data_IF_066492514476
#
_entry.id   IF_066492514476
#
_cell.length_a   1.000
_cell.length_b   1.000
_cell.length_c   1.000
_cell.angle_alpha   90.00
_cell.angle_beta   90.00
_cell.angle_gamma   90.00
#
_symmetry.space_group_name_H-M   'P 1'
#
loop_
_entity.id
_entity.type
_entity.pdbx_description
1 polymer ?
#
# COMPACT_ATOMS: atom_id res chain seq x y z
N UNK A 1 58.23 70.42 -11.13
CA UNK A 1 57.54 70.10 -9.98
C UNK A 1 55.89 69.91 -10.98
N UNK A 2 55.76 68.95 -11.02
CA UNK A 2 54.63 68.27 -10.02
C UNK A 2 53.23 68.46 -9.99
N UNK A 3 52.18 67.54 -10.26
CA UNK A 3 52.48 65.64 -10.27
C UNK A 3 50.65 65.67 -10.81
N UNK A 4 50.83 64.22 -11.12
CA UNK A 4 49.29 63.49 -11.76
C UNK A 4 48.28 63.31 -10.43
N UNK A 5 47.40 63.23 -11.13
CA UNK A 5 46.35 62.57 -10.09
C UNK A 5 45.57 61.85 -10.91
N UNK A 6 45.15 61.03 -11.70
CA UNK A 6 43.94 60.05 -11.62
C UNK A 6 42.95 59.69 -11.10
N UNK A 7 41.89 59.95 -11.64
CA UNK A 7 40.74 59.51 -10.52
C UNK A 7 39.69 58.62 -11.25
N UNK A 8 39.90 57.51 -11.93
CA UNK A 8 39.13 56.40 -12.18
C UNK A 8 38.14 55.87 -10.74
N UNK A 9 37.02 56.60 -11.24
CA UNK A 9 35.74 55.73 -10.94
C UNK A 9 35.03 54.48 -11.10
N UNK A 10 34.83 53.62 -10.84
CA UNK A 10 35.05 52.28 -10.67
C UNK A 10 33.46 52.00 -10.70
N UNK A 11 32.76 51.26 -11.61
CA UNK A 11 31.47 50.81 -11.50
C UNK A 11 31.47 49.37 -10.21
N UNK A 12 30.80 50.10 -9.57
CA UNK A 12 30.16 48.89 -8.35
C UNK A 12 28.57 48.40 -8.64
N UNK A 13 28.24 49.01 -9.95
CA UNK A 13 26.64 48.87 -9.90
C UNK A 13 25.99 47.26 -10.54
N UNK A 14 27.13 46.97 -11.48
CA UNK A 14 26.80 45.88 -12.69
C UNK A 14 27.33 44.52 -12.08
N UNK A 15 28.25 44.40 -11.07
CA UNK A 15 28.53 43.03 -10.80
C UNK A 15 27.86 41.98 -10.29
N UNK A 16 27.21 42.41 -9.63
CA UNK A 16 26.31 42.05 -8.38
C UNK A 16 24.78 41.64 -9.20
N UNK A 17 24.19 41.98 -9.98
CA UNK A 17 23.19 41.48 -10.68
C UNK A 17 23.85 40.28 -11.92
N UNK A 18 24.63 40.64 -12.42
CA UNK A 18 25.54 39.63 -13.12
C UNK A 18 26.24 38.19 -12.42
N UNK A 19 26.42 38.36 -10.95
CA UNK A 19 26.82 37.07 -9.97
C UNK A 19 25.62 36.70 -9.40
N UNK A 20 24.20 37.13 -9.17
CA UNK A 20 22.97 36.63 -9.43
C UNK A 20 22.40 35.81 -10.29
N UNK A 21 22.72 36.53 -11.55
CA UNK A 21 21.91 35.50 -12.52
C UNK A 21 23.19 34.78 -13.03
N UNK A 22 24.26 34.23 -13.14
CA UNK A 22 24.96 33.05 -13.32
C UNK A 22 25.10 32.28 -12.33
N UNK A 23 24.75 32.66 -11.10
CA UNK A 23 24.22 31.50 -10.12
C UNK A 23 22.99 31.05 -10.35
N UNK A 24 22.09 31.65 -10.59
CA UNK A 24 20.84 31.25 -11.18
C UNK A 24 20.79 30.36 -11.82
N UNK A 25 21.50 30.45 -13.03
CA UNK A 25 21.85 29.90 -14.31
C UNK A 25 22.00 29.11 -14.13
N UNK A 26 23.01 28.42 -13.45
CA UNK A 26 24.51 27.51 -12.67
C UNK A 26 23.22 26.28 -11.84
N UNK A 27 22.27 26.63 -11.19
CA UNK A 27 21.33 26.41 -10.02
C UNK A 27 20.33 25.43 -11.37
N UNK A 28 19.66 26.19 -11.93
CA UNK A 28 18.90 25.86 -12.99
C UNK A 28 19.67 24.38 -13.71
N UNK A 29 20.78 24.50 -14.37
CA UNK A 29 21.09 23.04 -14.68
C UNK A 29 21.64 22.27 -13.69
N UNK A 30 22.11 22.61 -12.52
CA UNK A 30 22.50 21.59 -11.37
C UNK A 30 20.55 20.92 -11.18
N UNK A 31 19.35 21.31 -11.00
CA UNK A 31 18.22 20.94 -11.03
C UNK A 31 18.14 20.19 -12.03
N UNK A 32 18.62 20.18 -13.79
CA UNK A 32 18.24 19.56 -14.33
C UNK A 32 19.01 18.09 -14.60
N UNK A 33 20.31 18.22 -14.15
CA UNK A 33 20.98 17.22 -13.92
C UNK A 33 21.09 16.12 -12.64
N UNK A 34 19.91 16.82 -11.31
CA UNK A 34 19.88 16.05 -10.53
C UNK A 34 18.85 15.13 -11.23
N UNK A 35 17.82 15.69 -11.56
CA UNK A 35 16.35 15.49 -12.19
C UNK A 35 16.61 14.01 -13.08
N UNK A 36 17.68 14.48 -14.16
CA UNK A 36 18.41 13.29 -15.10
C UNK A 36 19.14 12.15 -14.40
N UNK A 37 19.39 12.36 -13.31
CA UNK A 37 20.14 11.23 -12.50
C UNK A 37 19.02 10.30 -12.28
N UNK A 38 18.37 10.93 -11.41
CA UNK A 38 17.75 10.49 -10.32
C UNK A 38 16.40 9.64 -11.31
N UNK A 39 15.77 10.18 -12.29
CA UNK A 39 14.82 9.49 -13.15
C UNK A 39 15.50 8.58 -13.71
N UNK A 40 16.73 8.77 -14.55
CA UNK A 40 17.47 7.50 -14.85
C UNK A 40 17.56 5.97 -13.62
N UNK A 41 17.88 6.38 -12.58
CA UNK A 41 17.51 5.31 -11.33
C UNK A 41 16.19 5.18 -11.30
N UNK A 42 15.23 6.21 -11.47
CA UNK A 42 13.73 5.57 -11.60
C UNK A 42 13.20 4.46 -12.64
N UNK A 43 13.60 4.91 -13.73
CA UNK A 43 13.43 3.94 -14.68
C UNK A 43 14.43 2.43 -14.65
N UNK A 44 15.67 2.70 -13.70
CA UNK A 44 16.72 1.41 -13.93
C UNK A 44 15.90 0.75 -12.23
N UNK A 45 14.59 1.23 -12.10
CA UNK A 45 13.70 0.23 -10.46
C UNK A 45 15.02 0.39 -9.66
N UNK A 46 15.69 1.30 -9.71
CA UNK A 46 16.52 1.74 -8.51
C UNK A 46 16.04 2.63 -7.42
N UNK A 47 14.56 2.40 -6.49
CA UNK A 47 13.92 3.73 -6.21
C UNK A 47 14.29 4.26 -5.21
N UNK A 48 15.25 3.62 -4.51
CA UNK A 48 16.11 4.28 -3.30
C UNK A 48 16.88 5.35 -3.82
N UNK A 49 17.99 5.19 -5.04
CA UNK A 49 18.92 5.84 -5.50
C UNK A 49 17.42 7.26 -5.99
N UNK A 50 16.90 6.83 -6.64
CA UNK A 50 16.06 7.46 -7.51
C UNK A 50 15.36 8.53 -6.61
N UNK A 51 14.78 7.83 -5.27
CA UNK A 51 14.64 8.88 -4.29
C UNK A 51 15.32 10.11 -3.28
N UNK A 52 16.70 9.22 -3.46
CA UNK A 52 17.94 10.70 -3.13
C UNK A 52 17.67 11.84 -4.30
N UNK A 53 18.50 11.39 -5.55
CA UNK A 53 18.41 12.43 -6.47
C UNK A 53 17.02 13.35 -6.91
N UNK A 54 15.99 12.47 -6.94
CA UNK A 54 14.85 13.46 -7.31
C UNK A 54 14.56 14.25 -6.23
N UNK A 55 14.42 13.77 -4.96
CA UNK A 55 14.66 14.73 -3.50
C UNK A 55 15.07 15.99 -3.47
N UNK A 56 16.47 15.46 -4.08
CA UNK A 56 17.71 16.72 -4.29
C UNK A 56 16.94 18.02 -5.30
N UNK A 57 16.63 17.25 -6.25
CA UNK A 57 15.66 17.57 -7.24
C UNK A 57 15.04 18.81 -7.22
N UNK A 58 13.84 18.03 -6.53
CA UNK A 58 12.62 18.44 -5.92
C UNK A 58 13.16 20.08 -4.71
N UNK A 59 13.84 19.80 -3.66
CA UNK A 59 14.13 21.04 -2.91
C UNK A 59 14.72 21.76 -3.98
N UNK A 60 15.59 21.67 -4.79
CA UNK A 60 16.44 22.58 -5.51
C UNK A 60 16.08 23.49 -6.44
N UNK A 61 14.74 23.08 -6.94
CA UNK A 61 13.54 23.36 -7.64
C UNK A 61 12.94 24.58 -7.26
N UNK A 62 12.38 24.15 -5.96
CA UNK A 62 11.72 25.03 -5.03
C UNK A 62 12.55 26.09 -4.95
N UNK A 63 13.89 26.11 -4.37
CA UNK A 63 14.46 27.14 -4.22
C UNK A 63 14.69 28.09 -5.36
N UNK A 64 14.55 27.48 -6.47
CA UNK A 64 14.96 28.25 -8.12
C UNK A 64 13.96 28.89 -8.69
N UNK A 65 12.86 28.06 -8.44
CA UNK A 65 11.89 28.69 -9.22
C UNK A 65 10.69 28.75 -8.41
N UNK A 66 10.74 28.80 -7.42
CA UNK A 66 9.25 28.49 -6.42
C UNK A 66 8.60 27.52 -6.13
N UNK A 67 8.05 27.56 -5.13
CA UNK A 67 7.41 25.77 -4.74
C UNK A 67 6.04 25.42 -5.64
N UNK A 68 5.32 26.28 -6.35
CA UNK A 68 4.45 25.73 -7.71
C UNK A 68 4.69 26.46 -8.84
N UNK A 69 6.16 26.78 -9.48
CA UNK A 69 6.52 26.99 -10.70
C UNK A 69 6.54 25.84 -11.59
N UNK A 70 5.77 25.64 -12.68
CA UNK A 70 5.82 24.50 -13.34
C UNK A 70 7.05 23.73 -13.53
N UNK A 71 7.86 24.12 -13.52
CA UNK A 71 9.34 23.65 -13.61
C UNK A 71 9.25 22.31 -12.09
N UNK A 72 8.43 22.90 -11.21
CA UNK A 72 9.07 21.82 -9.91
C UNK A 72 7.96 20.43 -10.02
N UNK A 73 7.07 20.27 -11.00
CA UNK A 73 5.95 19.80 -11.18
C UNK A 73 6.84 18.30 -11.57
N UNK A 74 8.01 18.39 -12.06
CA UNK A 74 8.38 16.62 -12.76
C UNK A 74 9.27 16.09 -11.49
N UNK A 75 9.92 17.05 -10.90
CA UNK A 75 11.13 16.57 -9.44
C UNK A 75 10.26 16.28 -8.54
N UNK A 76 8.75 16.86 -8.24
CA UNK A 76 7.93 16.54 -7.28
C UNK A 76 6.86 15.30 -7.30
N UNK A 77 6.69 15.16 -9.02
CA UNK A 77 5.64 14.16 -8.82
C UNK A 77 6.98 13.19 -9.37
N UNK A 78 7.60 12.62 -9.89
CA UNK A 78 8.72 11.83 -9.76
C UNK A 78 9.41 11.28 -8.65
N UNK A 79 9.47 12.30 -7.98
CA UNK A 79 9.89 12.00 -6.03
C UNK A 79 9.40 11.20 -4.78
N UNK A 80 7.65 11.80 -5.42
CA UNK A 80 6.84 10.92 -4.68
C UNK A 80 6.50 9.66 -5.15
N UNK A 81 5.81 9.18 -6.45
CA UNK A 81 6.55 7.69 -6.74
C UNK A 81 7.60 7.00 -7.17
N UNK A 82 8.99 7.75 -6.79
CA UNK A 82 9.99 6.57 -6.49
C UNK A 82 9.46 6.17 -5.19
N UNK A 83 9.38 6.79 -3.78
CA UNK A 83 8.72 6.80 -2.59
C UNK A 83 7.92 5.96 -2.48
N UNK A 84 6.57 5.60 -3.36
CA UNK A 84 5.58 5.05 -3.10
C UNK A 84 6.08 3.66 -3.41
N UNK A 85 7.03 3.34 -4.52
CA UNK A 85 7.64 2.06 -4.76
C UNK A 85 9.06 1.59 -3.87
N UNK A 86 9.57 2.63 -3.10
CA UNK A 86 10.49 2.15 -1.67
C UNK A 86 9.66 1.49 -1.06
N UNK A 87 8.33 2.35 -0.51
CA UNK A 87 7.63 2.03 0.71
C UNK A 87 6.75 0.55 0.34
N UNK A 88 6.55 0.74 -1.08
CA UNK A 88 5.92 -0.38 -1.73
C UNK A 88 6.78 -2.05 -1.59
N UNK A 89 8.11 -2.09 -1.72
CA UNK A 89 9.24 -2.76 -1.65
C UNK A 89 9.10 -3.36 -0.18
N UNK A 90 9.47 -2.05 0.79
CA UNK A 90 8.87 -2.70 2.51
C UNK A 90 8.01 -3.19 2.63
N UNK A 91 6.86 -2.94 2.21
CA UNK A 91 5.22 -3.92 2.51
C UNK A 91 5.80 -5.48 2.17
N UNK A 92 6.74 -5.54 0.99
CA UNK A 92 6.55 -7.00 0.67
C UNK A 92 6.97 -7.82 1.55
N UNK A 93 8.53 -7.12 1.86
CA UNK A 93 9.80 -7.75 2.62
C UNK A 93 8.98 -8.44 4.42
N UNK A 94 8.30 -7.70 4.66
CA UNK A 94 7.55 -8.58 6.14
C UNK A 94 6.10 -9.24 5.78
N UNK A 95 5.81 -10.07 4.32
CA UNK A 95 5.36 -10.97 4.04
C UNK A 95 6.02 -12.23 3.75
N UNK A 96 7.05 -12.23 3.78
CA UNK A 96 8.43 -13.24 3.29
C UNK A 96 8.30 -14.77 4.60
N UNK A 97 7.27 -15.25 4.46
CA UNK A 97 7.67 -16.45 5.83
C UNK A 97 8.96 -16.80 5.48
N UNK A 98 9.85 -16.70 6.47
CA UNK A 98 11.18 -17.57 6.78
C UNK A 98 10.86 -18.77 6.65
N UNK A 99 10.67 -19.87 5.61
CA UNK A 99 10.63 -20.83 5.92
C UNK A 99 12.06 -20.96 4.82
N UNK A 100 13.12 -20.88 5.16
CA UNK A 100 14.06 -21.73 4.55
C UNK A 100 15.18 -22.39 6.41
N UNK A 101 14.59 -23.13 6.01
CA UNK A 101 15.43 -24.44 6.60
C UNK A 101 16.22 -24.49 5.76
N UNK A 102 17.70 -24.27 5.68
CA UNK A 102 18.85 -24.90 4.94
C UNK A 102 18.79 -26.07 4.81
N UNK A 103 18.59 -26.82 4.48
CA UNK A 103 19.45 -28.40 4.23
C UNK A 103 20.89 -28.66 4.04
N UNK A 104 21.48 -27.88 5.16
CA UNK A 104 23.14 -27.88 4.80
C UNK A 104 23.05 -29.56 5.18
N UNK A 105 22.85 -30.68 4.23
CA UNK A 105 23.51 -31.82 4.16
C UNK A 105 25.34 -31.80 4.27
N UNK A 106 26.20 -31.62 5.19
CA UNK A 106 26.89 -31.58 4.89
C UNK A 106 28.19 -32.96 6.24
N UNK A 107 28.91 -33.66 5.49
CA UNK A 107 29.58 -34.39 6.21
C UNK A 107 28.86 -35.70 7.15
N UNK A 108 29.33 -36.82 6.46
CA UNK A 108 29.70 -38.09 6.53
C UNK A 108 30.91 -38.31 6.67
N UNK A 109 31.67 -38.26 8.02
CA UNK A 109 33.41 -39.19 7.76
C UNK A 109 33.28 -39.77 9.37
N UNK A 110 33.33 -40.91 9.66
CA UNK A 110 33.78 -42.03 10.61
C UNK A 110 34.56 -41.19 11.78
N UNK A 111 34.23 -41.16 13.18
CA UNK A 111 34.94 -42.04 13.69
C UNK A 111 34.40 -42.04 15.59
N UNK A 112 34.05 -43.29 15.96
CA UNK A 112 34.62 -43.66 17.42
C UNK A 112 34.56 -43.71 18.82
N UNK A 113 33.75 -43.56 19.92
CA UNK A 113 33.81 -44.29 21.34
C UNK A 113 34.05 -43.45 22.12
N UNK A 114 33.38 -43.57 23.48
CA UNK A 114 33.44 -42.94 24.92
C UNK A 114 32.23 -43.33 26.09
N UNK A 115 31.97 -43.73 26.39
CA UNK A 115 31.07 -44.66 26.94
C UNK A 115 30.98 -43.65 28.40
N UNK A 116 29.50 -43.39 29.38
CA UNK A 116 29.38 -43.21 30.22
C UNK A 116 28.75 -42.46 30.81
N UNK A 117 27.33 -41.27 31.38
CA UNK A 117 26.34 -42.10 32.21
C UNK A 117 26.03 -40.93 33.85
N UNK A 118 25.00 -41.34 34.19
CA UNK A 118 24.60 -41.12 35.22
C UNK A 118 23.71 -39.54 35.61
N UNK A 119 22.57 -39.03 35.29
CA UNK A 119 21.77 -39.27 36.76
C UNK A 119 21.53 -37.60 37.75
N UNK A 120 21.04 -36.66 37.95
CA UNK A 120 21.06 -36.21 38.97
C UNK A 120 20.27 -34.78 38.79
N UNK A 121 18.95 -34.13 39.05
CA UNK A 121 18.23 -33.25 39.70
C UNK A 121 17.99 -32.00 39.91
N UNK A 122 16.50 -31.67 39.62
CA UNK A 122 16.11 -30.09 40.27
C UNK A 122 16.78 -28.85 40.30
N UNK A 123 16.10 -27.89 39.59
CA UNK A 123 15.43 -26.91 40.50
C UNK A 123 15.84 -25.89 41.52
N UNK A 124 15.64 -24.39 41.02
CA UNK A 124 14.40 -23.87 41.56
C UNK A 124 14.46 -22.42 40.54
N UNK A 125 13.24 -21.74 40.40
CA UNK A 125 13.62 -20.36 39.85
C UNK A 125 12.14 -20.13 41.48
N UNK A 126 12.67 -18.74 41.35
CA UNK A 126 12.07 -17.98 42.64
C UNK A 126 11.43 -16.27 41.72
N UNK A 127 10.53 -16.31 42.15
CA UNK A 127 9.54 -14.73 42.92
C UNK A 127 9.94 -13.86 41.76
N UNK A 128 8.98 -12.90 41.07
CA UNK A 128 8.41 -11.87 41.96
C UNK A 128 7.06 -10.57 41.17
N UNK A 129 6.43 -10.30 41.55
CA UNK A 129 5.22 -9.49 41.12
C UNK A 129 5.84 -8.29 40.76
N UNK A 130 4.95 -7.35 40.10
CA UNK A 130 4.70 -5.81 40.45
C UNK A 130 3.72 -5.63 39.10
N UNK A 131 2.13 -4.98 39.17
CA UNK A 131 1.53 -3.86 39.52
C UNK A 131 1.58 -2.91 38.78
N UNK A 132 0.19 -2.82 37.89
CA UNK A 132 -0.03 -1.33 37.28
C UNK A 132 -0.94 -0.55 37.63
N UNK A 133 -0.56 0.71 38.15
CA UNK A 133 -1.38 1.97 38.65
C UNK A 133 -1.92 2.46 37.70
N UNK A 134 -3.68 2.98 37.73
CA UNK A 134 -4.70 2.97 36.84
C UNK A 134 -4.72 5.04 36.36
N UNK A 135 -4.74 5.41 35.66
CA UNK A 135 -5.26 6.45 35.31
C UNK A 135 -6.52 6.78 34.41
N UNK A 136 -7.64 7.20 34.38
CA UNK A 136 -8.70 7.36 33.95
C UNK A 136 -8.47 9.20 33.03
N UNK A 137 -8.62 9.06 31.79
CA UNK A 137 -8.88 10.72 31.36
C UNK A 137 -10.66 10.75 30.34
N UNK A 138 -10.86 11.25 30.47
CA UNK A 138 -11.97 12.34 29.92
C UNK A 138 -11.53 13.15 28.73
N UNK A 139 -12.17 13.14 28.02
CA UNK A 139 -12.02 13.56 26.33
C UNK A 139 -13.13 15.13 26.74
N UNK A 140 -12.23 16.09 26.19
CA UNK A 140 -12.67 16.93 26.10
C UNK A 140 -12.89 17.16 24.25
N UNK A 141 -14.20 17.68 23.92
CA UNK A 141 -14.41 17.98 22.20
C UNK A 141 -13.21 19.57 21.64
N UNK A 142 -12.47 19.31 20.87
CA UNK A 142 -12.40 20.64 19.76
C UNK A 142 -11.51 20.23 18.41
N UNK A 143 -11.86 20.43 17.22
CA UNK A 143 -11.62 21.03 16.12
C UNK A 143 -10.13 20.84 16.05
N UNK A 144 -9.20 20.48 15.21
CA UNK A 144 -7.97 20.70 14.19
C UNK A 144 -7.54 21.52 14.82
N UNK A 145 -6.17 21.87 15.37
CA UNK A 145 -5.20 22.80 15.58
C UNK A 145 -4.16 21.69 16.21
N UNK A 146 -2.94 21.91 14.95
CA UNK A 146 -1.84 21.46 14.45
C UNK A 146 -1.18 21.53 15.68
N UNK A 147 -1.18 20.66 16.84
CA UNK A 147 0.00 20.49 18.12
C UNK A 147 1.14 19.80 17.28
N UNK A 148 2.43 20.74 17.25
CA UNK A 148 3.73 19.41 17.00
C UNK A 148 4.31 19.24 17.97
N UNK A 149 3.96 17.74 18.32
CA UNK A 149 4.93 16.74 19.17
C UNK A 149 6.13 16.74 18.31
N UNK A 150 7.16 17.60 19.10
CA UNK A 150 8.43 17.31 19.01
C UNK A 150 8.97 15.95 19.59
N UNK A 151 8.41 15.01 19.41
CA UNK A 151 9.59 14.14 19.44
C UNK A 151 10.06 13.64 18.09
N UNK A 152 10.98 13.62 17.57
CA UNK A 152 11.70 12.78 15.95
C UNK A 152 11.35 11.63 15.54
N UNK A 153 10.29 11.54 15.25
CA UNK A 153 9.71 11.01 14.78
C UNK A 153 10.11 11.43 12.86
N UNK A 154 10.74 10.44 12.82
CA UNK A 154 10.91 10.22 11.18
C UNK A 154 10.08 10.29 10.31
N UNK A 155 9.48 11.22 9.57
CA UNK A 155 8.46 11.31 8.66
C UNK A 155 8.39 9.73 7.84
N UNK A 156 7.48 9.47 8.16
CA UNK A 156 7.26 8.06 7.33
C UNK A 156 7.59 8.31 5.61
N UNK A 157 8.08 7.39 5.04
CA UNK A 157 8.53 7.04 3.39
C UNK A 157 7.30 7.70 2.56
N UNK A 158 6.20 6.84 3.31
CA UNK A 158 4.51 7.24 3.10
C UNK A 158 4.38 8.79 2.94
N UNK A 159 4.05 9.13 3.92
CA UNK A 159 4.21 10.60 4.36
C UNK A 159 4.41 11.76 3.35
N UNK A 160 5.72 11.60 3.29
CA UNK A 160 6.69 12.06 2.43
C UNK A 160 6.45 12.37 1.09
N UNK A 161 6.11 11.06 0.27
CA UNK A 161 5.49 10.71 -0.93
C UNK A 161 4.36 11.37 -1.32
N UNK A 162 3.06 10.85 -0.36
CA UNK A 162 1.90 12.28 -0.27
C UNK A 162 2.23 13.48 -0.26
N UNK A 163 2.70 14.22 0.45
CA UNK A 163 3.36 15.31 0.12
C UNK A 163 3.99 16.03 -0.97
N UNK A 164 4.92 15.37 -1.62
CA UNK A 164 5.50 15.78 -2.86
C UNK A 164 4.48 15.36 -3.74
N UNK A 165 3.62 14.55 -4.29
CA UNK A 165 2.49 14.32 -5.09
C UNK A 165 1.12 15.50 -4.90
N UNK A 166 0.91 16.04 -3.47
CA UNK A 166 0.31 17.30 -3.21
C UNK A 166 0.80 18.72 -3.89
N UNK A 167 2.22 18.60 -3.81
CA UNK A 167 2.80 19.44 -4.37
C UNK A 167 2.65 19.74 -6.14
N UNK A 168 2.69 18.47 -6.72
CA UNK A 168 2.79 18.23 -7.77
C UNK A 168 0.54 18.07 -8.55
N UNK A 169 0.20 18.09 -7.76
CA UNK A 169 -1.44 18.48 -7.85
C UNK A 169 -1.39 19.47 -7.68
N UNK A 170 -1.41 20.51 -6.59
CA UNK A 170 -1.72 21.78 -6.87
C UNK A 170 -0.71 23.08 -8.01
N UNK A 171 0.52 22.48 -8.21
CA UNK A 171 0.75 22.90 -9.41
C UNK A 171 0.05 22.82 -10.81
N UNK A 172 -0.34 20.81 -10.59
CA UNK A 172 -1.23 21.23 -12.03
C UNK A 172 -2.97 22.05 -12.18
N UNK A 173 -3.64 22.00 -11.00
CA UNK A 173 -4.40 22.72 -10.53
C UNK A 173 -4.25 24.26 -11.18
N UNK A 174 -3.21 24.74 -10.54
CA UNK A 174 -2.70 26.26 -11.12
C UNK A 174 -2.20 26.21 -12.69
N UNK A 175 -1.38 25.45 -13.05
CA UNK A 175 -1.45 25.33 -14.68
C UNK A 175 -2.41 25.17 -15.43
N UNK A 176 -3.53 24.70 -15.18
CA UNK A 176 -4.67 24.08 -15.34
C UNK A 176 -5.14 24.73 -16.94
N UNK A 177 -5.97 23.93 -17.61
CA UNK A 177 -6.47 24.65 -18.95
C UNK A 177 -6.20 23.95 -20.18
N UNK A 178 -5.17 23.11 -20.29
CA UNK A 178 -4.31 22.60 -21.22
C UNK A 178 -4.40 21.00 -21.45
N UNK A 179 -5.05 20.29 -22.22
CA UNK A 179 -5.15 18.95 -22.34
C UNK A 179 -3.74 17.88 -21.89
N UNK A 180 -2.41 18.76 -22.19
CA UNK A 180 -1.18 18.21 -21.24
C UNK A 180 -1.91 17.98 -19.76
N UNK A 181 -1.83 19.58 -19.39
CA UNK A 181 -1.69 19.23 -17.80
C UNK A 181 -2.89 18.82 -17.10
N UNK A 182 -3.93 18.63 -17.90
CA UNK A 182 -4.88 17.75 -17.51
C UNK A 182 -4.70 16.15 -17.34
N UNK A 183 -4.02 15.93 -18.22
CA UNK A 183 -3.49 14.47 -18.46
C UNK A 183 -2.24 14.05 -17.31
N UNK A 184 -1.22 15.04 -17.10
CA UNK A 184 -0.76 15.00 -16.21
C UNK A 184 -1.29 15.48 -14.16
N UNK A 185 -2.39 15.69 -14.61
CA UNK A 185 -3.36 16.02 -13.02
C UNK A 185 -3.74 14.37 -12.89
N UNK A 186 -4.08 13.58 -14.33
CA UNK A 186 -4.89 12.59 -13.79
C UNK A 186 -3.90 11.62 -13.14
N UNK A 187 -2.78 11.54 -13.78
CA UNK A 187 -1.07 10.60 -13.48
C UNK A 187 -0.73 11.05 -12.09
N UNK A 188 -1.46 11.77 -11.60
CA UNK A 188 -0.96 12.69 -10.18
C UNK A 188 -2.09 12.21 -9.21
N UNK A 189 -3.20 12.19 -9.82
CA UNK A 189 -4.23 11.57 -9.20
C UNK A 189 -4.34 9.91 -8.92
N UNK A 190 -4.12 9.14 -9.91
CA UNK A 190 -3.78 7.68 -9.83
C UNK A 190 -1.92 7.87 -8.71
N UNK A 191 -1.41 8.54 -8.81
CA UNK A 191 -0.20 8.25 -7.44
C UNK A 191 -0.67 8.30 -6.32
N UNK A 192 -1.46 9.46 -6.19
CA UNK A 192 -1.85 10.03 -4.82
C UNK A 192 -2.83 8.74 -4.53
N UNK A 193 -3.46 8.28 -5.39
CA UNK A 193 -4.57 6.89 -4.89
C UNK A 193 -3.70 5.89 -4.16
N UNK A 194 -2.70 5.21 -5.02
CA UNK A 194 -1.61 4.73 -4.98
C UNK A 194 -0.73 4.38 -3.60
N UNK A 195 -0.46 5.77 -3.33
CA UNK A 195 0.02 6.73 -1.72
C UNK A 195 -0.66 6.27 -0.79
N UNK A 196 -1.96 6.61 -1.31
CA UNK A 196 -3.19 6.43 0.08
C UNK A 196 -3.23 5.03 0.55
N UNK A 197 -3.82 3.72 -0.58
CA UNK A 197 -4.05 2.97 -0.47
C UNK A 197 -2.74 1.87 0.00
N UNK A 198 -1.86 1.92 -0.37
CA UNK A 198 -0.51 0.99 -0.19
C UNK A 198 0.28 1.36 1.36
N UNK A 199 0.28 2.79 1.58
CA UNK A 199 0.86 3.24 2.56
C UNK A 199 0.09 3.67 3.90
N UNK A 200 -0.19 4.92 3.22
CA UNK A 200 -0.87 5.51 4.63
C UNK A 200 -2.41 4.81 5.01
N UNK A 201 -3.38 4.04 4.51
CA UNK A 201 -3.78 3.52 4.72
C UNK A 201 -4.22 1.96 5.49
N UNK A 202 -3.34 1.37 5.17
CA UNK A 202 -2.27 0.02 5.01
C UNK A 202 -1.69 0.20 6.17
N UNK A 203 -1.02 0.93 6.95
CA UNK A 203 -0.21 1.45 8.14
C UNK A 203 -1.02 1.62 9.50
N UNK A 204 -1.94 2.70 9.08
CA UNK A 204 -3.12 2.84 9.53
C UNK A 204 -3.73 1.50 10.31
N UNK A 205 -4.23 0.84 9.15
CA UNK A 205 -4.75 -0.98 9.41
C UNK A 205 -3.55 -1.33 10.38
N UNK A 206 -2.61 -1.49 9.91
CA UNK A 206 -1.87 -2.38 10.69
C UNK A 206 -1.64 -1.90 12.73
N UNK A 207 -1.62 0.13 12.55
CA UNK A 207 -1.80 0.19 14.05
C UNK A 207 -2.95 0.00 14.65
N UNK A 208 -3.93 -0.16 13.93
CA UNK A 208 -5.48 -0.43 14.79
C UNK A 208 -6.22 0.41 14.79
N UNK A 209 -5.96 1.76 14.04
CA UNK A 209 -6.52 3.06 13.42
C UNK A 209 -7.17 2.91 12.04
N UNK A 210 -8.05 1.94 12.64
CA UNK A 210 -9.06 1.50 11.71
C UNK A 210 -10.15 2.98 10.77
N UNK A 211 -10.29 3.58 11.70
CA UNK A 211 -10.67 4.86 11.18
C UNK A 211 -10.03 5.47 10.35
N UNK A 212 -8.68 6.13 10.57
CA UNK A 212 -8.23 6.66 10.00
C UNK A 212 -7.93 5.98 8.41
N UNK A 213 -7.70 4.63 8.92
CA UNK A 213 -7.06 3.87 7.80
C UNK A 213 -8.57 3.76 6.59
N UNK A 214 -9.86 3.99 6.79
CA UNK A 214 -11.39 4.22 6.32
C UNK A 214 -10.95 5.15 4.98
N UNK A 215 -10.78 6.53 6.10
CA UNK A 215 -10.60 8.24 5.30
C UNK A 215 -9.47 7.82 4.54
N UNK A 216 -8.46 7.46 4.75
CA UNK A 216 -7.53 7.14 3.14
C UNK A 216 -7.92 6.74 2.43
N UNK A 217 -8.03 5.27 2.83
CA UNK A 217 -8.81 4.18 1.22
C UNK A 217 -10.15 5.18 0.38
N UNK A 218 -10.95 6.03 1.31
CA UNK A 218 -12.32 6.52 0.76
C UNK A 218 -11.26 7.49 -0.20
N UNK A 219 -10.25 8.55 0.61
CA UNK A 219 -9.86 9.81 -0.25
C UNK A 219 -9.17 9.10 -1.37
N UNK A 220 -8.02 8.05 -1.48
CA UNK A 220 -7.88 6.81 -2.72
C UNK A 220 -9.30 6.95 -3.58
N UNK A 221 -9.90 6.20 -3.15
CA UNK A 221 -11.00 6.01 -4.20
C UNK A 221 -11.60 7.23 -4.88
N UNK A 222 -11.65 8.19 -4.05
CA UNK A 222 -12.04 9.39 -4.77
C UNK A 222 -11.09 10.08 -5.81
N UNK A 223 -9.48 9.92 -5.55
CA UNK A 223 -8.87 10.32 -6.25
C UNK A 223 -8.43 9.55 -7.76
N UNK A 224 -8.36 8.02 -7.42
CA UNK A 224 -8.78 7.26 -8.49
C UNK A 224 -10.07 7.08 -9.69
N UNK A 225 -11.44 7.09 -8.99
CA UNK A 225 -12.43 7.95 -9.45
C UNK A 225 -12.21 9.29 -10.54
N UNK A 226 -11.69 10.00 -9.73
CA UNK A 226 -11.46 11.20 -11.00
C UNK A 226 -10.37 11.23 -11.91
N UNK A 227 -9.61 10.37 -11.87
CA UNK A 227 -8.88 10.27 -13.00
C UNK A 227 -9.38 8.76 -14.02
N UNK A 228 -10.41 7.91 -13.65
CA UNK A 228 -11.26 6.92 -14.51
C UNK A 228 -12.42 7.82 -14.82
N UNK A 229 -12.90 8.69 -14.57
CA UNK A 229 -13.53 10.02 -15.13
C UNK A 229 -12.89 10.66 -16.31
N UNK A 230 -11.30 11.06 -15.82
CA UNK A 230 -11.13 11.74 -17.03
C UNK A 230 -10.58 10.70 -18.17
N UNK A 231 -10.26 9.88 -17.77
CA UNK A 231 -9.27 8.65 -18.24
C UNK A 231 -10.78 8.10 -19.83
N UNK A 232 -12.32 7.94 -19.48
CA UNK A 232 -13.28 7.44 -19.82
C UNK A 232 -13.88 8.94 -20.82
N UNK A 233 -13.80 9.80 -20.23
CA UNK A 233 -13.97 11.04 -21.14
C UNK A 233 -12.70 11.30 -22.28
N UNK A 234 -12.01 10.97 -22.06
CA UNK A 234 -10.93 10.68 -23.27
C UNK A 234 -10.86 9.77 -24.48
N UNK A 235 -11.27 8.72 -23.90
CA UNK A 235 -11.34 7.31 -24.67
C UNK A 235 -12.62 7.67 -25.48
N UNK A 236 -13.78 8.44 -24.76
CA UNK A 236 -14.91 9.16 -25.82
C UNK A 236 -14.50 9.68 -27.04
N UNK A 237 -13.64 11.13 -26.55
CA UNK A 237 -12.82 12.09 -27.59
C UNK A 237 -12.19 11.72 -28.79
N UNK A 238 -11.07 10.79 -28.52
CA UNK A 238 -10.62 10.24 -29.27
C UNK A 238 -10.62 9.00 -30.09
N UNK A 239 -11.87 8.41 -30.47
CA UNK A 239 -12.30 7.60 -31.20
C UNK A 239 -11.88 5.75 -30.26
N UNK A 240 -12.14 5.94 -29.35
CA UNK A 240 -12.17 4.70 -28.65
C UNK A 240 -11.46 3.86 -28.58
N UNK A 241 -10.06 3.61 -28.86
CA UNK A 241 -8.99 2.40 -28.93
C UNK A 241 -9.49 1.58 -27.59
N UNK A 242 -8.74 0.29 -27.86
CA UNK A 242 -8.60 -0.88 -27.25
C UNK A 242 -7.91 -0.70 -25.88
N UNK A 243 -6.85 0.35 -26.37
CA UNK A 243 -5.84 -0.06 -25.08
C UNK A 243 -6.25 0.98 -23.98
N UNK A 244 -6.75 2.77 -24.59
CA UNK A 244 -7.74 2.80 -23.57
C UNK A 244 -9.15 2.50 -22.58
N UNK A 245 -9.16 1.26 -23.77
CA UNK A 245 -11.02 0.52 -23.30
C UNK A 245 -10.39 -0.35 -21.82
N UNK A 246 -8.89 -0.93 -22.06
CA UNK A 246 -8.06 -1.44 -21.09
C UNK A 246 -8.09 -1.28 -19.48
N UNK A 247 -7.43 -0.04 -20.20
CA UNK A 247 -6.71 0.60 -19.43
C UNK A 247 -8.14 1.21 -17.89
N UNK A 248 -9.25 1.71 -18.69
CA UNK A 248 -10.37 2.18 -18.20
C UNK A 248 -10.89 0.88 -17.03
N UNK A 249 -11.17 -0.10 -17.39
CA UNK A 249 -10.97 -1.00 -16.97
C UNK A 249 -10.46 -1.67 -16.00
N UNK A 250 -9.11 -1.58 -16.03
CA UNK A 250 -8.28 -1.69 -14.65
C UNK A 250 -8.29 -0.89 -13.85
N UNK A 251 -8.45 0.54 -14.27
CA UNK A 251 -8.72 1.48 -12.85
C UNK A 251 -9.95 1.58 -12.24
N UNK A 252 -11.26 0.93 -13.01
CA UNK A 252 -12.36 0.45 -12.33
C UNK A 252 -12.27 -0.91 -11.71
N UNK A 253 -11.21 -1.76 -11.81
CA UNK A 253 -10.97 -2.96 -10.53
C UNK A 253 -10.68 -2.35 -9.64
N UNK A 254 -9.79 -1.43 -10.12
CA UNK A 254 -8.93 -0.88 -8.45
C UNK A 254 -9.82 -0.10 -7.65
N UNK A 255 -10.52 0.99 -8.40
CA UNK A 255 -11.62 1.76 -7.72
C UNK A 255 -12.23 0.49 -6.55
N UNK A 256 -13.02 -0.32 -7.43
CA UNK A 256 -13.93 -1.35 -6.55
C UNK A 256 -13.24 -2.07 -5.57
N UNK A 257 -12.10 -2.74 -5.48
CA UNK A 257 -11.30 -2.96 -4.70
C UNK A 257 -10.84 -1.81 -4.06
N UNK A 258 -10.42 -0.63 -4.21
CA UNK A 258 -10.72 0.24 -2.76
C UNK A 258 -11.20 0.40 -2.00
N UNK A 259 -12.86 0.03 -2.50
CA UNK A 259 -13.76 0.27 -2.02
C UNK A 259 -14.11 -0.43 -0.90
N UNK A 260 -13.82 -1.59 -1.31
CA UNK A 260 -13.61 -2.99 -0.79
C UNK A 260 -13.05 -3.04 0.64
N UNK A 261 -11.62 -2.14 0.16
CA UNK A 261 -11.16 -1.94 1.85
C UNK A 261 -11.66 -1.33 2.51
N UNK A 262 -12.59 0.36 1.91
CA UNK A 262 -13.29 0.87 3.24
C UNK A 262 -14.10 0.49 3.18
N UNK A 263 -14.83 -0.87 3.54
CA UNK A 263 -15.53 -1.49 3.93
C UNK A 263 -14.94 -2.37 4.92
N UNK A 264 -14.21 -3.11 4.44
CA UNK A 264 -12.98 -4.44 5.26
C UNK A 264 -13.00 -3.32 6.12
N UNK A 265 -12.14 -1.91 6.47
CA UNK A 265 -11.32 -1.25 7.38
C UNK A 265 -12.71 -0.71 8.40
N UNK A 266 -14.05 -0.49 8.15
CA UNK A 266 -14.84 -0.20 8.97
C UNK A 266 -15.42 -1.41 9.57
N UNK A 267 -15.99 -2.42 9.06
CA UNK A 267 -15.99 -3.46 9.93
C UNK A 267 -15.24 -4.20 10.93
N UNK A 268 -13.87 -4.12 10.49
CA UNK A 268 -12.40 -4.15 11.21
C UNK A 268 -12.99 -3.31 12.45
N UNK A 269 -13.09 -2.14 12.32
CA UNK A 269 -12.99 -0.70 13.36
C UNK A 269 -15.00 -1.57 14.68
N UNK A 270 -15.71 -1.89 14.16
CA UNK A 270 -16.79 -2.30 14.40
C UNK A 270 -16.69 -3.27 15.44
N UNK A 271 -15.71 -4.33 14.97
CA UNK A 271 -15.01 -5.42 15.30
C UNK A 271 -14.28 -5.03 16.62
N UNK A 272 -13.24 -4.19 16.68
CA UNK A 272 -11.99 -3.74 17.59
C UNK A 272 -13.38 -3.04 18.98
N UNK A 273 -14.11 -2.22 17.96
CA UNK A 273 -15.16 -1.85 19.37
C UNK A 273 -15.73 -2.56 20.00
N UNK A 274 -16.08 -3.40 19.91
CA UNK A 274 -17.08 -4.87 19.88
C UNK A 274 -16.09 -5.38 21.14
N UNK A 275 -14.74 -5.66 20.96
CA UNK A 275 -13.74 -6.79 21.36
C UNK A 275 -13.54 -5.60 23.25
N UNK A 276 -13.50 -4.48 22.48
CA UNK A 276 -13.05 -3.98 23.29
C UNK A 276 -13.92 -3.39 24.00
N UNK A 277 -15.31 -3.29 24.19
CA UNK A 277 -16.30 -2.83 25.20
C UNK A 277 -16.97 -5.07 25.72
N UNK A 278 -16.49 -6.14 25.42
CA UNK A 278 -16.48 -7.41 25.81
C UNK A 278 -15.14 -7.23 27.24
N UNK A 279 -13.97 -6.75 26.63
CA UNK A 279 -13.30 -6.79 27.39
C UNK A 279 -13.19 -6.08 29.07
N UNK A 280 -13.69 -4.60 28.58
CA UNK A 280 -14.52 -3.96 29.78
C UNK A 280 -15.49 -4.59 30.83
N UNK A 281 -16.29 -5.57 30.30
CA UNK A 281 -17.02 -5.86 31.29
C UNK A 281 -16.00 -7.57 31.98
N UNK A 282 -15.50 -8.07 31.43
CA UNK A 282 -14.45 -9.05 31.82
C UNK A 282 -14.05 -8.65 33.45
N UNK A 283 -14.50 -9.13 34.19
CA UNK A 283 -13.81 -9.25 35.68
C UNK A 283 -12.66 -9.78 36.03
N UNK A 284 -11.85 -8.58 36.92
CA UNK A 284 -10.70 -9.25 37.11
C UNK A 284 -10.35 -11.26 37.84
N UNK A 285 -11.53 -11.51 38.64
CA UNK A 285 -12.17 -12.94 39.12
C UNK A 285 -11.98 -13.59 38.22
N UNK A 286 -12.70 -13.66 36.93
CA UNK A 286 -12.37 -14.42 35.62
C UNK A 286 -11.01 -14.86 35.02
N UNK A 287 -10.03 -13.65 35.00
CA UNK A 287 -8.57 -13.75 34.31
C UNK A 287 -8.04 -15.07 35.28
N UNK A 288 -8.28 -15.00 36.08
CA UNK A 288 -7.45 -15.75 37.40
C UNK A 288 -7.94 -17.18 37.22
N UNK A 289 -9.18 -17.29 36.83
CA UNK A 289 -9.54 -18.80 36.14
C UNK A 289 -9.25 -19.57 35.43
N UNK A 290 -8.48 -18.39 34.22
CA UNK A 290 -7.81 -18.76 32.65
C UNK A 290 -6.73 -18.83 33.27
N UNK A 291 -5.54 -18.25 34.31
CA UNK A 291 -4.13 -18.73 34.87
C UNK A 291 -4.53 -20.09 35.64
N UNK A 292 -5.35 -20.46 36.26
CA UNK A 292 -6.19 -21.86 36.87
C UNK A 292 -5.74 -22.90 35.79
N UNK A 293 -6.95 -22.78 34.90
CA UNK A 293 -6.87 -23.69 33.96
C UNK A 293 -5.76 -24.16 32.92
N UNK A 294 -4.78 -22.89 32.85
CA UNK A 294 -3.71 -22.97 31.82
C UNK A 294 -2.67 -24.04 32.45
N UNK A 295 -2.75 -23.72 34.54
CA UNK A 295 -1.71 -24.30 35.10
C UNK A 295 -2.11 -26.18 35.21
N UNK A 296 -3.43 -25.76 35.07
CA UNK A 296 -3.91 -27.43 35.54
C UNK A 296 -3.92 -28.46 34.48
N UNK A 297 -3.82 -27.62 32.70
CA UNK A 297 -3.68 -28.25 31.94
C UNK A 297 -1.94 -28.93 31.47
N UNK A 298 -1.01 -28.46 32.63
CA UNK A 298 0.64 -28.89 33.21
C UNK A 298 0.71 -29.54 33.84
N UNK A 299 -0.55 -30.57 34.31
CA UNK A 299 -0.42 -31.75 34.98
C UNK A 299 -0.66 -32.89 33.86
N UNK A 300 0.28 -33.48 33.16
CA UNK A 300 0.03 -34.55 32.15
C UNK A 300 0.09 -35.48 33.59
N UNK A 301 -0.96 -36.17 34.00
CA UNK A 301 -0.84 -37.18 34.39
C UNK A 301 -0.26 -38.55 33.86
N UNK A 302 0.75 -39.27 34.33
CA UNK A 302 1.44 -39.95 33.28
C UNK A 302 0.72 -41.34 33.32
N UNK A 303 -0.34 -41.28 32.75
CA UNK A 303 -1.43 -42.69 32.45
C UNK A 303 -0.62 -43.09 31.19
N UNK A 304 0.01 -44.48 31.29
CA UNK A 304 0.98 -44.92 30.16
C UNK A 304 -0.09 -45.78 29.39
N UNK A 305 -1.54 -45.15 28.81
CA UNK A 305 -2.49 -45.58 28.30
C UNK A 305 -2.87 -45.11 26.42
N UNK A 306 -2.06 -44.15 26.31
CA UNK A 306 -2.36 -43.57 25.21
C UNK A 306 -0.99 -44.19 23.64
N UNK A 307 -0.70 -45.34 23.58
CA UNK A 307 -0.13 -45.70 22.45
C UNK A 307 -1.15 -46.59 21.58
N UNK A 308 -2.14 -46.26 21.10
CA UNK A 308 -3.05 -47.19 20.36
C UNK A 308 -3.93 -45.96 19.06
N UNK A 309 -3.68 -45.37 18.35
CA UNK A 309 -3.86 -44.91 16.76
C UNK A 309 -4.48 -45.75 16.05
N UNK A 310 -4.26 -46.68 16.25
CA UNK A 310 -5.12 -48.06 15.27
C UNK A 310 -6.28 -47.82 14.83
N UNK A 311 -7.07 -46.75 15.45
CA UNK A 311 -8.72 -46.59 15.05
C UNK A 311 -8.25 -45.23 13.91
N UNK A 312 -7.44 -44.64 14.02
CA UNK A 312 -7.47 -43.29 13.18
C UNK A 312 -6.78 -43.94 11.41
N UNK A 313 -6.58 -45.21 11.27
CA UNK A 313 -6.19 -45.42 9.83
C UNK A 313 -7.35 -46.02 9.29
N UNK A 314 -8.06 -45.08 8.41
CA UNK A 314 -9.16 -44.82 7.77
C UNK A 314 -9.45 -46.48 6.94
N UNK A 315 -10.48 -46.93 7.46
CA UNK A 315 -10.92 -48.54 6.38
C UNK A 315 -11.03 -47.72 5.35
N UNK A 316 -10.41 -48.46 4.38
CA UNK A 316 -10.73 -49.11 2.93
C UNK A 316 -12.39 -49.05 2.61
N UNK A 317 -12.79 -48.00 1.37
CA UNK A 317 -13.90 -48.22 0.79
C UNK A 317 -14.88 -49.55 0.80
N UNK A 318 -16.15 -50.13 1.24
CA UNK A 318 -16.13 -51.64 0.47
C UNK A 318 -16.23 -51.17 -1.02
N UNK A 319 -15.98 -52.01 -2.12
CA UNK A 319 -16.48 -52.35 -3.30
C UNK A 319 -18.19 -52.41 -3.79
N UNK A 320 -18.54 -51.57 -4.52
CA UNK A 320 -19.73 -52.05 -5.32
C UNK A 320 -19.70 -52.64 -5.94
N UNK A 321 -20.35 -54.03 -6.03
CA UNK A 321 -21.25 -54.58 -7.55
C UNK A 321 -22.30 -54.40 -7.51
N UNK A 322 -23.05 -54.99 -8.77
CA UNK A 322 -22.91 -54.49 -10.04
C UNK A 322 -24.38 -54.03 -10.41
N UNK A 323 -24.88 -52.85 -10.93
CA UNK A 323 -26.70 -52.61 -10.72
C UNK A 323 -27.03 -53.22 -12.27
N UNK A 324 -27.93 -54.31 -12.50
CA UNK A 324 -28.75 -54.87 -13.73
C UNK A 324 -28.84 -53.85 -14.87
N UNK A 325 -28.76 -53.93 -16.01
CA UNK A 325 -29.13 -53.83 -17.27
C UNK A 325 -30.59 -53.84 -17.26
N UNK A 326 -31.44 -52.78 -17.54
CA UNK A 326 -32.43 -52.46 -18.70
C UNK A 326 -32.33 -52.35 -19.82
N UNK A 327 -32.20 -53.02 -21.16
CA UNK A 327 -32.08 -52.52 -22.39
C UNK A 327 -32.93 -51.60 -23.09
N UNK A 328 -32.46 -50.27 -23.50
CA UNK A 328 -32.65 -49.96 -25.15
C UNK A 328 -33.36 -49.78 -25.64
N UNK A 329 -33.87 -48.86 -26.49
CA UNK A 329 -33.83 -49.04 -28.01
C UNK A 329 -33.74 -47.02 -28.84
N UNK A 330 -32.51 -46.50 -28.78
CA UNK A 330 -32.22 -46.96 -30.51
C UNK A 330 -32.77 -45.91 -30.83
N UNK A 331 -32.31 -44.73 -31.61
CA UNK A 331 -31.65 -44.62 -33.07
C UNK A 331 -30.63 -43.52 -33.52
N UNK A 332 -29.43 -43.79 -33.90
CA UNK A 332 -28.33 -43.03 -35.19
C UNK A 332 -28.63 -41.34 -34.98
N UNK A 333 -27.57 -40.40 -34.92
CA UNK A 333 -27.25 -39.94 -36.25
C UNK A 333 -25.65 -39.31 -35.79
N UNK A 334 -24.87 -39.36 -36.94
CA UNK A 334 -23.30 -38.98 -36.94
C UNK A 334 -23.67 -37.54 -37.84
N UNK A 335 -22.44 -36.74 -38.03
CA UNK A 335 -22.03 -35.47 -38.57
C UNK A 335 -23.11 -34.32 -38.49
N UNK A 336 -22.17 -33.17 -38.63
CA UNK A 336 -20.78 -32.37 -39.25
C UNK A 336 -20.80 -31.03 -38.31
N UNK A 337 -19.37 -30.71 -38.55
CA UNK A 337 -19.22 -29.52 -37.92
C UNK A 337 -19.75 -28.57 -38.30
N UNK A 338 -20.00 -27.54 -37.76
CA UNK A 338 -19.62 -25.93 -38.42
C UNK A 338 -19.94 -24.93 -37.31
N UNK A 339 -18.63 -24.14 -37.33
CA UNK A 339 -18.25 -23.22 -36.28
C UNK A 339 -19.98 -21.91 -36.95
N UNK A 340 -20.11 -21.28 -35.69
CA UNK A 340 -20.30 -19.62 -36.21
C UNK A 340 -20.28 -18.63 -35.02
N UNK A 341 -19.40 -17.86 -34.96
CA UNK A 341 -19.20 -16.84 -33.57
C UNK A 341 -20.50 -16.53 -33.30
N UNK A 342 -20.90 -16.28 -32.03
CA UNK A 342 -21.57 -15.27 -31.54
C UNK A 342 -21.37 -14.68 -30.29
N UNK A 343 -20.63 -13.76 -30.45
CA UNK A 343 -19.94 -12.92 -29.18
C UNK A 343 -20.09 -11.35 -29.01
N UNK A 344 -21.24 -11.26 -30.04
CA UNK A 344 -21.63 -9.71 -30.11
C UNK A 344 -22.88 -9.45 -29.23
N UNK A 345 -23.71 -10.28 -28.61
CA UNK A 345 -25.00 -10.24 -28.43
C UNK A 345 -24.96 -9.99 -26.64
N UNK A 346 -24.08 -10.12 -25.67
CA UNK A 346 -24.17 -9.99 -24.53
C UNK A 346 -23.41 -8.42 -24.18
N UNK A 347 -22.78 -8.18 -24.57
CA UNK A 347 -22.38 -6.86 -24.91
C UNK A 347 -23.54 -5.86 -25.12
N UNK A 348 -24.17 -5.66 -25.46
CA UNK A 348 -25.48 -4.98 -26.06
C UNK A 348 -26.38 -4.94 -25.02
N UNK A 349 -26.37 -6.28 -24.40
CA UNK A 349 -27.64 -6.60 -23.48
C UNK A 349 -27.30 -5.55 -21.84
N UNK A 350 -25.62 -6.01 -21.94
CA UNK A 350 -25.01 -5.52 -20.94
C UNK A 350 -25.23 -3.66 -20.58
N UNK A 351 -24.98 -3.43 -21.77
CA UNK A 351 -25.16 -1.62 -22.28
C UNK A 351 -27.04 -0.76 -21.84
N UNK A 352 -27.54 -1.80 -22.81
CA UNK A 352 -28.91 -2.10 -22.24
C UNK A 352 -29.26 -1.22 -20.95
N UNK A 353 -29.16 -2.36 -19.82
CA UNK A 353 -29.35 -3.09 -18.62
C UNK A 353 -29.08 -1.64 -17.98
N UNK A 354 -27.76 -0.92 -18.12
CA UNK A 354 -27.59 0.36 -17.41
C UNK A 354 -28.08 1.39 -17.69
N UNK A 355 -28.71 1.83 -18.77
CA UNK A 355 -29.55 2.38 -19.09
C UNK A 355 -30.92 3.21 -18.89
N UNK A 356 -31.66 1.40 -18.30
CA UNK A 356 -32.32 1.36 -17.43
C UNK A 356 -32.81 1.94 -15.97
N UNK A 357 -31.52 1.68 -15.30
CA UNK A 357 -31.33 1.97 -14.29
C UNK A 357 -31.30 3.52 -14.04
N UNK A 358 -30.24 4.07 -14.71
CA UNK A 358 -30.02 5.71 -14.59
C UNK A 358 -31.69 6.47 -14.78
N UNK A 359 -32.77 5.71 -15.42
CA UNK A 359 -33.40 6.29 -15.95
C UNK A 359 -34.64 6.68 -14.64
N UNK A 360 -34.43 5.55 -13.49
CA UNK A 360 -35.41 5.23 -13.09
C UNK A 360 -35.21 5.68 -10.88
N UNK A 361 -33.63 6.64 -10.99
CA UNK A 361 -33.28 7.29 -9.97
C UNK A 361 -33.43 8.99 -10.21
N UNK A 362 -33.95 9.23 -11.31
CA UNK A 362 -34.42 10.75 -11.60
C UNK A 362 -36.01 10.99 -11.81
N UNK A 363 -36.80 9.83 -11.29
CA UNK A 363 -38.45 10.21 -11.69
C UNK A 363 -38.71 10.21 -9.67
N UNK A 364 -38.19 9.98 -8.69
CA UNK A 364 -38.72 9.64 -7.62
C UNK A 364 -38.27 11.49 -6.90
N UNK A 365 -38.70 12.49 -7.26
CA UNK A 365 -38.43 13.74 -6.49
C UNK A 365 -39.64 14.53 -6.52
#
# INVERSE_FOLDING_TARGET
>A
MVTMSDNVEATEGSTKSTISEEQRSNDVKKVEELFAEGYKFFIGESYEAAAEKLGEAAELSVEVFGQFASQCFQPHYYYGRALVEVAREESLVVKAPQDEVEDEESEHEDSENGQNGADGNDHENTEAEKDITAAEEKQKDETLNAEETDDGEEISTGSLAWESLEVARKICEKQGGTQDWLEKQSDVLVALGDCMLFHLGRTCKSNYEFDKAAEFYENAAEALQKALDFATEKHKAENADPESASEIIELRKIVDEVREQVQDARDSQEMFTACKEQLKNVKPSNLNVIHEGILETGKIQDTSDVQDISTLVRKKRPATQPMQIVETNDVDNVRDDKVSSNGGNQLEQDIKKAKIDDNNENQSV
#
